data_IF_347088759132
#
_entry.id   IF_347088759132
#
_cell.length_a   1.000
_cell.length_b   1.000
_cell.length_c   1.000
_cell.angle_alpha   90.00
_cell.angle_beta   90.00
_cell.angle_gamma   90.00
#
_symmetry.space_group_name_H-M   'P 1'
#
loop_
_entity.id
_entity.type
_entity.pdbx_description
1 polymer ?
#
# COMPACT_ATOMS: atom_id res chain seq x y z
N UNK A 1 -34.09 36.62 11.09
CA UNK A 1 -33.38 37.01 11.93
C UNK A 1 -32.81 38.11 11.66
N UNK A 2 -33.21 39.43 12.02
CA UNK A 2 -32.21 40.59 11.38
C UNK A 2 -31.08 40.74 12.61
N UNK A 3 -29.89 40.51 12.46
CA UNK A 3 -28.54 41.04 13.24
C UNK A 3 -27.70 41.86 12.21
N UNK A 4 -27.95 42.72 11.94
CA UNK A 4 -27.29 43.57 11.37
C UNK A 4 -27.04 44.01 12.76
N UNK A 5 -25.70 43.10 13.72
CA UNK A 5 -25.48 43.75 14.35
C UNK A 5 -23.99 44.22 13.92
N UNK A 6 -23.59 45.51 14.00
CA UNK A 6 -22.59 46.22 13.44
C UNK A 6 -21.12 45.45 14.63
N UNK A 7 -20.36 44.73 14.11
CA UNK A 7 -19.30 44.41 14.76
C UNK A 7 -18.45 45.24 14.98
N UNK A 8 -17.72 45.77 16.12
CA UNK A 8 -16.87 46.46 16.50
C UNK A 8 -15.47 46.01 15.90
N UNK A 9 -14.66 47.12 15.51
CA UNK A 9 -13.14 46.47 14.95
C UNK A 9 -12.78 45.37 15.37
N UNK A 10 -12.58 45.59 16.71
CA UNK A 10 -11.71 44.89 17.68
C UNK A 10 -13.13 43.51 17.42
N UNK A 11 -13.65 42.85 17.74
CA UNK A 11 -14.39 41.85 17.33
C UNK A 11 -14.04 41.34 15.80
N UNK A 12 -14.09 42.25 14.89
CA UNK A 12 -13.96 41.57 13.38
C UNK A 12 -12.79 40.93 13.42
N UNK A 13 -11.62 41.72 14.14
CA UNK A 13 -10.52 41.42 14.05
C UNK A 13 -9.96 40.18 14.24
N UNK A 14 -10.57 39.68 15.48
CA UNK A 14 -10.77 38.78 16.55
C UNK A 14 -11.40 37.57 15.71
N UNK A 15 -12.49 37.93 14.98
CA UNK A 15 -13.69 36.99 14.21
C UNK A 15 -12.46 36.66 12.88
N UNK A 16 -12.14 37.37 12.17
CA UNK A 16 -10.64 37.23 11.05
C UNK A 16 -9.74 36.12 11.72
N UNK A 17 -9.40 36.00 12.68
CA UNK A 17 -8.11 35.72 13.31
C UNK A 17 -8.47 34.32 13.51
N UNK A 18 -9.61 34.11 14.29
CA UNK A 18 -10.30 32.90 14.55
C UNK A 18 -10.90 31.89 13.48
N UNK A 19 -11.62 32.92 12.61
CA UNK A 19 -11.42 31.80 11.21
C UNK A 19 -10.29 31.57 10.07
N UNK A 20 -9.25 32.40 9.91
CA UNK A 20 -7.60 32.25 9.91
C UNK A 20 -7.46 30.98 10.29
N UNK A 21 -7.71 30.94 11.21
CA UNK A 21 -7.25 29.66 11.92
C UNK A 21 -8.23 27.93 11.76
N UNK A 22 -9.32 28.15 11.87
CA UNK A 22 -10.41 27.31 11.23
C UNK A 22 -9.93 26.52 10.25
N UNK A 23 -9.88 27.93 9.05
CA UNK A 23 -9.66 27.36 7.51
C UNK A 23 -8.50 26.86 7.64
N UNK A 24 -7.06 27.42 8.55
CA UNK A 24 -6.14 27.04 8.30
C UNK A 24 -5.90 25.19 9.09
N UNK A 25 -6.43 24.95 9.87
CA UNK A 25 -7.13 23.30 10.24
C UNK A 25 -7.64 22.37 9.54
N UNK A 26 -8.46 23.25 8.71
CA UNK A 26 -9.43 22.60 7.38
C UNK A 26 -8.73 22.39 6.21
N UNK A 27 -7.89 23.43 5.80
CA UNK A 27 -6.92 22.96 4.77
C UNK A 27 -6.12 21.73 5.22
N UNK A 28 -5.11 21.94 6.10
CA UNK A 28 -4.61 20.58 6.90
C UNK A 28 -5.03 19.30 6.89
N UNK A 29 -6.52 19.18 7.39
CA UNK A 29 -7.11 17.46 7.58
C UNK A 29 -7.31 17.64 6.15
N UNK A 30 -7.69 18.45 5.07
CA UNK A 30 -8.17 18.37 3.41
C UNK A 30 -6.79 17.57 3.20
N UNK A 31 -5.47 18.17 3.72
CA UNK A 31 -4.60 17.81 2.69
C UNK A 31 -3.54 15.99 3.13
N UNK A 32 -4.32 15.74 4.86
CA UNK A 32 -3.51 14.91 5.32
C UNK A 32 -4.77 13.46 4.50
N UNK A 33 -6.48 13.97 4.36
CA UNK A 33 -7.25 13.32 3.76
C UNK A 33 -6.74 12.72 2.46
N UNK A 34 -6.08 13.45 1.70
CA UNK A 34 -5.57 13.25 0.28
C UNK A 34 -4.67 12.35 -0.04
N UNK A 35 -3.80 13.16 1.41
CA UNK A 35 -2.75 11.78 1.40
C UNK A 35 -2.74 10.21 1.38
N UNK A 36 -3.43 10.04 2.76
CA UNK A 36 -4.44 8.97 2.91
C UNK A 36 -4.84 8.14 1.32
N UNK A 37 -6.00 9.27 1.21
CA UNK A 37 -6.35 8.09 -0.39
C UNK A 37 -5.41 8.41 -1.62
N UNK A 38 -4.18 8.73 -1.55
CA UNK A 38 -3.09 8.69 -2.73
C UNK A 38 -2.50 7.43 -2.58
N UNK A 39 -2.23 7.14 -0.55
CA UNK A 39 -1.57 6.00 -0.68
C UNK A 39 -2.92 4.79 -0.70
N UNK A 40 -3.77 4.74 -0.36
CA UNK A 40 -5.08 3.96 -0.66
C UNK A 40 -5.23 3.59 -2.50
N UNK A 41 -4.73 4.53 -3.38
CA UNK A 41 -5.23 4.21 -4.69
C UNK A 41 -3.77 3.77 -5.19
N UNK A 42 -2.35 4.16 -4.08
CA UNK A 42 -1.24 2.97 -4.43
C UNK A 42 -1.99 1.63 -4.26
N UNK A 43 -2.11 1.43 -2.92
CA UNK A 43 -2.60 -0.12 -1.77
C UNK A 43 -3.23 -0.50 -2.76
N UNK A 44 -4.26 -0.27 -3.40
CA UNK A 44 -5.06 -0.80 -4.18
C UNK A 44 -4.83 -1.18 -5.29
N UNK A 45 -3.80 -0.21 -6.48
CA UNK A 45 -3.27 -1.09 -7.73
C UNK A 45 -2.11 -2.22 -7.46
N UNK A 46 -1.76 -2.22 -5.66
CA UNK A 46 -0.69 -3.24 -5.66
C UNK A 46 -1.48 -4.65 -5.25
N UNK A 47 -2.75 -4.83 -4.39
CA UNK A 47 -3.69 -5.53 -4.35
C UNK A 47 -4.66 -6.15 -5.19
N UNK A 48 -4.79 -5.86 -6.16
CA UNK A 48 -5.50 -6.02 -7.48
C UNK A 48 -4.44 -6.98 -8.29
N UNK A 49 -3.14 -6.84 -8.26
CA UNK A 49 -2.14 -7.94 -9.04
C UNK A 49 -2.77 -9.40 -8.80
N UNK A 50 -2.57 -10.41 -9.32
CA UNK A 50 -2.76 -11.60 -9.32
C UNK A 50 -1.52 -11.79 -8.71
N UNK A 51 -1.54 -12.73 -7.41
CA UNK A 51 -0.83 -13.40 -6.79
C UNK A 51 0.02 -14.13 -7.98
N UNK A 52 1.19 -14.22 -8.25
CA UNK A 52 1.53 -14.98 -9.22
C UNK A 52 2.31 -16.47 -8.34
N UNK A 53 1.93 -17.53 -9.22
CA UNK A 53 2.03 -18.70 -8.26
C UNK A 53 2.84 -19.23 -9.12
N UNK A 54 3.73 -19.67 -8.14
CA UNK A 54 5.01 -20.70 -8.76
C UNK A 54 4.66 -21.99 -9.28
N UNK A 55 5.07 -22.12 -10.39
CA UNK A 55 5.13 -23.56 -11.02
C UNK A 55 6.17 -24.92 -10.20
N UNK A 56 5.42 -26.00 -9.84
CA UNK A 56 6.38 -27.01 -9.49
C UNK A 56 7.35 -27.31 -10.35
N UNK A 57 7.47 -27.24 -11.83
CA UNK A 57 8.13 -27.77 -12.91
C UNK A 57 9.21 -26.90 -12.66
N UNK A 58 9.01 -25.68 -12.40
CA UNK A 58 10.87 -24.75 -12.59
C UNK A 58 11.60 -25.23 -11.50
N UNK A 59 11.48 -25.81 -10.31
CA UNK A 59 12.21 -26.00 -9.21
C UNK A 59 12.40 -28.01 -9.63
N UNK A 60 11.68 -28.51 -10.42
CA UNK A 60 11.69 -29.72 -10.53
C UNK A 60 13.00 -29.87 -11.80
N UNK A 61 13.18 -29.33 -12.94
CA UNK A 61 13.93 -29.22 -13.71
C UNK A 61 15.49 -29.87 -13.27
N UNK A 62 15.80 -29.03 -11.95
CA UNK A 62 17.43 -29.31 -11.91
C UNK A 62 17.70 -31.10 -11.33
N UNK A 63 16.53 -31.27 -10.72
CA UNK A 63 16.35 -33.00 -10.06
C UNK A 63 16.38 -34.12 -11.55
N UNK A 64 16.06 -33.27 -12.45
CA UNK A 64 15.35 -34.00 -14.25
C UNK A 64 17.10 -34.52 -14.43
N UNK A 65 17.79 -33.26 -14.31
CA UNK A 65 19.29 -33.29 -14.72
C UNK A 65 20.19 -34.34 -13.71
N UNK A 66 19.88 -33.94 -12.40
CA UNK A 66 20.66 -34.65 -11.35
C UNK A 66 20.88 -36.19 -11.55
N UNK A 67 19.11 -36.69 -12.22
CA UNK A 67 18.69 -38.34 -12.53
C UNK A 67 19.74 -38.41 -13.42
N UNK A 68 19.56 -37.72 -14.33
CA UNK A 68 20.88 -38.08 -15.51
C UNK A 68 21.78 -38.09 -15.42
N UNK A 69 22.98 -37.06 -14.51
CA UNK A 69 23.83 -37.46 -14.17
C UNK A 69 24.00 -38.72 -13.16
N UNK A 70 23.10 -38.68 -12.20
CA UNK A 70 23.30 -39.58 -11.30
C UNK A 70 23.40 -41.41 -11.98
N UNK A 71 22.46 -41.66 -13.33
CA UNK A 71 22.27 -42.51 -14.16
C UNK A 71 23.88 -42.84 -14.74
N UNK A 72 24.47 -41.90 -15.27
CA UNK A 72 25.65 -41.56 -16.10
C UNK A 72 27.16 -42.22 -15.03
N UNK A 73 26.76 -41.58 -13.72
CA UNK A 73 27.59 -41.93 -12.82
C UNK A 73 27.61 -43.65 -12.37
N UNK A 74 26.62 -43.89 -12.37
CA UNK A 74 26.15 -45.62 -11.93
C UNK A 74 26.67 -46.39 -13.07
N UNK A 75 26.12 -46.12 -14.08
CA UNK A 75 26.24 -46.74 -15.39
C UNK A 75 27.81 -46.84 -14.99
N UNK A 76 28.73 -45.92 -15.46
CA UNK A 76 30.06 -45.48 -15.47
C UNK A 76 31.33 -46.37 -14.39
N UNK A 77 30.92 -45.59 -13.42
CA UNK A 77 31.60 -45.96 -11.89
C UNK A 77 31.29 -47.74 -11.97
N UNK A 78 29.87 -48.21 -11.88
CA UNK A 78 30.12 -49.94 -11.77
C UNK A 78 29.97 -50.59 -12.79
N UNK A 79 30.21 -50.10 -13.94
CA UNK A 79 31.37 -50.79 -15.17
C UNK A 79 32.08 -50.94 -14.94
N UNK A 80 33.10 -50.03 -14.85
CA UNK A 80 34.49 -50.05 -13.97
C UNK A 80 34.87 -50.90 -12.84
N UNK A 81 34.11 -50.85 -11.48
CA UNK A 81 34.00 -51.97 -10.68
C UNK A 81 33.76 -53.15 -11.32
N UNK A 82 32.97 -53.43 -11.93
CA UNK A 82 32.67 -54.53 -12.90
C UNK A 82 33.56 -55.44 -13.28
N UNK A 83 34.44 -54.53 -13.73
CA UNK A 83 35.66 -54.46 -15.15
C UNK A 83 36.92 -55.22 -14.35
N UNK A 84 37.04 -54.72 -13.19
CA UNK A 84 37.98 -54.59 -12.26
C UNK A 84 38.17 -56.01 -11.20
N UNK A 85 36.89 -56.74 -10.99
CA UNK A 85 36.68 -57.18 -10.03
C UNK A 85 36.41 -58.94 -10.70
N UNK A 86 36.02 -60.00 -9.93
CA UNK A 86 35.86 -61.00 -9.86
C UNK A 86 34.29 -61.64 -10.16
N UNK A 87 33.97 -61.57 -11.33
CA UNK A 87 32.76 -61.38 -11.56
C UNK A 87 31.37 -62.56 -11.12
N UNK A 88 30.81 -62.48 -10.16
CA UNK A 88 30.01 -63.12 -9.75
C UNK A 88 28.50 -62.76 -10.37
N UNK A 89 27.51 -63.70 -10.50
CA UNK A 89 26.15 -63.09 -11.35
C UNK A 89 25.40 -62.13 -10.08
N UNK A 90 25.54 -62.12 -9.13
CA UNK A 90 25.12 -61.00 -7.99
C UNK A 90 25.62 -59.98 -8.31
N UNK A 91 26.79 -59.63 -8.59
CA UNK A 91 27.42 -58.57 -8.40
C UNK A 91 26.67 -57.71 -9.68
N UNK A 92 26.66 -58.45 -11.10
CA UNK A 92 25.92 -57.69 -12.15
C UNK A 92 24.37 -57.31 -11.83
N UNK A 93 23.62 -58.32 -11.63
CA UNK A 93 22.14 -58.08 -10.67
C UNK A 93 22.28 -56.72 -10.10
N UNK A 94 22.60 -56.69 -8.74
CA UNK A 94 22.54 -55.52 -7.89
C UNK A 94 22.89 -54.21 -8.72
N UNK A 95 24.35 -54.34 -9.95
CA UNK A 95 24.28 -52.99 -10.56
C UNK A 95 22.89 -52.46 -11.42
N UNK A 96 23.38 -53.53 -12.13
CA UNK A 96 21.43 -53.37 -12.96
C UNK A 96 20.52 -52.89 -12.00
N UNK A 97 20.28 -52.86 -11.09
CA UNK A 97 19.20 -52.85 -10.37
C UNK A 97 19.43 -50.99 -9.76
N UNK A 98 20.64 -51.04 -9.34
CA UNK A 98 21.12 -49.59 -9.06
C UNK A 98 20.65 -48.55 -10.39
N UNK A 99 21.39 -49.34 -11.31
CA UNK A 99 21.21 -48.44 -12.85
C UNK A 99 19.76 -47.97 -12.87
N UNK A 100 18.73 -48.81 -12.32
CA UNK A 100 17.30 -48.64 -13.06
C UNK A 100 16.71 -47.49 -11.66
N UNK A 101 17.44 -47.95 -10.32
CA UNK A 101 16.47 -47.25 -9.10
C UNK A 101 17.34 -45.97 -8.69
N UNK A 102 18.60 -45.91 -9.46
CA UNK A 102 19.17 -44.29 -8.50
C UNK A 102 18.25 -43.09 -9.25
N UNK A 103 18.15 -43.34 -11.26
CA UNK A 103 17.39 -41.79 -11.54
C UNK A 103 15.98 -42.13 -10.86
N UNK A 104 15.33 -43.18 -10.51
CA UNK A 104 13.82 -42.92 -9.55
C UNK A 104 13.76 -42.55 -8.58
N UNK A 105 15.09 -42.52 -7.97
CA UNK A 105 14.73 -42.27 -6.66
C UNK A 105 15.08 -40.99 -6.51
N UNK A 106 16.36 -40.10 -7.32
CA UNK A 106 16.78 -38.67 -7.52
C UNK A 106 15.49 -38.14 -7.83
N UNK A 107 14.51 -38.72 -8.81
CA UNK A 107 13.33 -38.04 -9.34
C UNK A 107 12.26 -37.89 -8.49
N UNK A 108 11.89 -38.99 -7.58
CA UNK A 108 10.96 -38.86 -6.54
C UNK A 108 11.42 -37.97 -5.31
N UNK A 109 12.84 -38.05 -4.91
CA UNK A 109 13.27 -36.97 -4.41
C UNK A 109 13.11 -35.46 -3.83
N UNK A 110 13.68 -35.41 -5.70
CA UNK A 110 13.41 -34.22 -6.25
C UNK A 110 12.25 -33.30 -6.20
N UNK A 111 10.88 -34.38 -6.98
CA UNK A 111 9.69 -34.36 -6.84
C UNK A 111 9.32 -33.53 -5.21
N UNK A 112 9.57 -33.93 -4.50
CA UNK A 112 8.84 -33.69 -2.79
C UNK A 112 9.44 -32.78 -2.93
N UNK A 113 10.88 -32.89 -3.11
CA UNK A 113 11.64 -31.18 -2.87
C UNK A 113 10.96 -30.05 -3.49
N UNK A 114 10.98 -30.17 -4.68
CA UNK A 114 10.55 -29.12 -5.56
C UNK A 114 8.75 -28.85 -5.01
N UNK A 115 8.44 -29.74 -4.46
CA UNK A 115 6.85 -29.05 -3.90
C UNK A 115 6.60 -28.83 -2.47
N UNK A 116 7.78 -29.07 -1.83
CA UNK A 116 8.06 -28.61 -0.65
C UNK A 116 8.37 -26.70 -0.72
N UNK A 117 9.19 -26.39 -1.61
CA UNK A 117 9.78 -25.08 -2.35
C UNK A 117 9.15 -24.56 -2.85
N UNK A 118 7.72 -25.37 -3.52
CA UNK A 118 6.69 -24.69 -4.32
C UNK A 118 6.16 -23.91 -3.45
N UNK A 119 5.36 -24.91 -2.32
CA UNK A 119 4.00 -24.41 -1.25
C UNK A 119 4.68 -23.62 -0.31
N UNK A 120 6.19 -23.61 0.01
CA UNK A 120 6.60 -22.33 0.54
C UNK A 120 6.93 -21.21 0.55
N UNK A 121 6.97 -21.31 -1.35
CA UNK A 121 7.06 -19.66 -1.67
C UNK A 121 5.51 -19.66 -2.14
N UNK A 122 5.06 -20.45 -2.66
CA UNK A 122 3.66 -19.51 -2.48
C UNK A 122 2.85 -19.15 -1.43
N UNK A 123 2.97 -19.46 -0.22
CA UNK A 123 2.61 -19.27 0.96
C UNK A 123 2.52 -18.15 1.13
N UNK A 124 4.55 -17.94 1.13
CA UNK A 124 4.62 -16.46 1.44
C UNK A 124 4.13 -15.32 0.56
N UNK A 125 3.56 -15.67 -0.71
CA UNK A 125 3.14 -15.06 -1.54
C UNK A 125 1.38 -14.84 -1.25
N UNK A 126 0.78 -15.76 -0.99
CA UNK A 126 -0.59 -15.44 -0.73
C UNK A 126 -0.67 -14.48 0.22
N UNK A 127 0.50 -15.27 1.94
CA UNK A 127 0.88 -14.39 3.06
C UNK A 127 0.94 -12.30 2.60
N UNK A 128 1.77 -12.18 1.95
CA UNK A 128 1.96 -11.10 1.59
C UNK A 128 0.78 -10.29 0.64
N UNK A 129 0.29 -10.90 0.09
CA UNK A 129 -1.17 -10.73 -0.44
C UNK A 129 -2.58 -10.19 0.71
N UNK A 130 -2.41 -11.19 1.35
CA UNK A 130 -3.63 -10.78 2.92
C UNK A 130 -2.95 -9.81 3.44
N UNK A 131 -1.45 -9.41 3.70
CA UNK A 131 -0.89 -8.05 4.55
C UNK A 131 -1.21 -6.60 3.49
N UNK A 132 -1.09 -6.71 2.44
CA UNK A 132 -1.34 -5.85 1.04
C UNK A 132 -3.22 -5.37 1.23
N UNK A 133 -3.82 -6.76 1.62
CA UNK A 133 -5.40 -6.30 1.71
C UNK A 133 -5.41 -6.36 3.09
N UNK A 134 -5.14 -6.34 4.01
CA UNK A 134 -5.29 -6.04 5.35
C UNK A 134 -4.69 -4.44 5.56
N UNK A 135 -3.55 -4.02 4.72
CA UNK A 135 -3.31 -2.19 4.45
C UNK A 135 -4.67 -1.58 4.04
N UNK A 136 -4.84 -2.17 2.92
CA UNK A 136 -5.99 -1.32 1.95
C UNK A 136 -7.01 -1.21 3.31
N UNK A 137 -7.64 -2.35 3.91
CA UNK A 137 -8.92 -2.20 4.75
C UNK A 137 -8.48 -1.22 5.63
N UNK A 138 -7.26 -0.68 6.42
CA UNK A 138 -7.06 0.22 6.99
C UNK A 138 -7.06 1.63 6.64
N UNK A 139 -6.26 1.64 5.61
CA UNK A 139 -6.52 3.03 5.14
C UNK A 139 -8.29 3.38 4.82
N UNK A 140 -9.01 2.59 4.12
CA UNK A 140 -10.27 3.12 3.93
C UNK A 140 -11.00 3.53 5.17
N UNK A 141 -10.30 2.76 6.09
CA UNK A 141 -10.68 2.85 7.89
C UNK A 141 -10.35 4.29 8.52
N UNK A 142 -9.40 4.97 7.96
CA UNK A 142 -8.48 5.74 8.15
C UNK A 142 -8.64 7.02 7.77
N UNK A 143 -9.55 6.81 6.08
CA UNK A 143 -9.87 7.61 5.50
C UNK A 143 -11.20 8.30 5.83
N UNK A 144 -11.96 7.18 6.01
CA UNK A 144 -13.64 7.67 6.60
C UNK A 144 -13.47 8.29 7.44
N UNK A 145 -12.37 7.70 8.88
CA UNK A 145 -11.97 8.87 9.92
C UNK A 145 -12.24 9.86 9.60
N UNK A 146 -11.02 10.53 8.83
CA UNK A 146 -10.57 11.81 8.45
C UNK A 146 -11.99 12.63 7.57
N UNK A 147 -12.29 11.82 6.51
CA UNK A 147 -13.62 12.44 5.93
C UNK A 147 -14.67 12.97 6.77
N UNK A 148 -15.30 12.40 7.87
CA UNK A 148 -16.33 12.13 9.34
C UNK A 148 -15.76 13.34 9.77
N UNK A 149 -14.26 13.73 10.82
CA UNK A 149 -13.53 14.70 11.27
C UNK A 149 -13.54 15.71 10.30
N UNK A 150 -13.17 15.69 8.77
CA UNK A 150 -14.10 16.99 8.04
C UNK A 150 -15.04 17.49 8.19
N UNK A 151 -15.98 16.70 8.19
CA UNK A 151 -17.41 16.59 7.90
C UNK A 151 -18.08 17.57 9.05
N UNK A 152 -17.38 17.02 10.65
CA UNK A 152 -17.73 17.17 11.56
C UNK A 152 -17.51 18.91 11.95
N UNK A 153 -16.05 19.09 11.11
CA UNK A 153 -15.54 20.24 11.44
C UNK A 153 -16.13 21.20 10.33
N UNK A 154 -16.59 21.19 9.39
CA UNK A 154 -17.43 22.19 8.33
C UNK A 154 -18.51 22.28 9.49
N UNK A 155 -19.10 21.41 10.10
CA UNK A 155 -20.38 21.91 10.59
C UNK A 155 -20.24 23.02 11.60
N UNK A 156 -18.85 22.60 12.35
CA UNK A 156 -18.52 24.13 13.53
C UNK A 156 -17.92 25.34 12.49
N UNK A 157 -18.00 25.46 11.29
CA UNK A 157 -17.83 26.28 10.41
C UNK A 157 -19.04 27.25 10.02
N UNK A 158 -20.20 26.17 10.12
CA UNK A 158 -21.04 26.68 9.35
C UNK A 158 -22.15 27.88 9.32
N UNK A 159 -21.97 28.13 10.68
CA UNK A 159 -23.00 29.25 11.23
C UNK A 159 -21.95 30.44 10.16
N UNK A 160 -20.54 30.65 9.86
CA UNK A 160 -19.97 31.97 8.95
C UNK A 160 -20.28 31.82 7.97
N UNK A 161 -21.26 30.83 7.17
CA UNK A 161 -20.91 30.16 5.86
C UNK A 161 -21.72 31.65 4.84
N UNK A 162 -22.75 32.44 5.43
CA UNK A 162 -23.16 33.45 5.38
C UNK A 162 -22.59 34.67 5.33
N UNK A 163 -21.72 34.62 6.28
CA UNK A 163 -20.65 35.99 6.25
C UNK A 163 -19.70 35.97 5.41
N UNK A 164 -19.20 34.89 4.48
CA UNK A 164 -17.82 34.57 3.91
C UNK A 164 -18.22 33.95 2.60
N UNK A 165 -18.10 34.36 1.73
CA UNK A 165 -18.84 33.74 0.16
C UNK A 165 -17.56 32.55 0.01
N UNK A 166 -17.59 31.32 -0.56
CA UNK A 166 -16.79 30.49 -0.60
C UNK A 166 -15.84 30.40 -1.21
N UNK A 167 -15.25 31.04 -2.33
CA UNK A 167 -13.94 31.29 -3.06
C UNK A 167 -13.10 31.95 -1.64
N UNK A 168 -13.81 32.71 -0.94
CA UNK A 168 -12.63 33.43 0.47
C UNK A 168 -12.45 32.42 1.38
N UNK A 169 -13.04 31.30 1.63
CA UNK A 169 -12.90 30.52 2.69
C UNK A 169 -11.62 29.78 2.74
N UNK A 170 -10.66 30.17 2.56
CA UNK A 170 -9.65 29.82 3.20
C UNK A 170 -8.44 31.18 4.04
N UNK A 171 -7.60 30.57 4.52
CA UNK A 171 -6.81 31.11 5.45
C UNK A 171 -6.15 32.58 5.26
N UNK A 172 -5.50 32.34 4.09
CA UNK A 172 -4.83 33.74 3.40
C UNK A 172 -6.00 34.67 3.02
N UNK A 173 -7.01 34.49 2.65
CA UNK A 173 -8.06 35.75 2.94
C UNK A 173 -8.63 36.19 4.44
N UNK A 174 -8.23 35.47 5.08
CA UNK A 174 -8.99 35.85 6.26
C UNK A 174 -7.90 36.59 7.07
N UNK A 175 -6.21 36.21 7.04
CA UNK A 175 -5.30 36.88 7.58
C UNK A 175 -5.28 38.40 6.73
N UNK A 176 -5.59 38.76 5.23
CA UNK A 176 -6.13 39.60 4.40
C UNK A 176 -6.95 40.34 5.06
N UNK A 177 -8.16 39.84 5.35
CA UNK A 177 -9.44 40.98 6.23
C UNK A 177 -8.95 40.69 7.60
N UNK A 178 -8.06 40.65 8.00
CA UNK A 178 -7.27 41.07 9.29
C UNK A 178 -6.55 42.43 8.88
N UNK A 179 -5.87 42.43 8.07
CA UNK A 179 -4.78 43.37 7.27
C UNK A 179 -5.55 44.73 7.15
N UNK A 180 -6.98 44.16 6.72
CA UNK A 180 -7.61 45.41 6.00
C UNK A 180 -8.06 46.02 7.28
N UNK A 181 -8.89 45.19 8.22
CA UNK A 181 -9.42 46.23 9.59
C UNK A 181 -8.29 46.68 10.08
N UNK A 182 -7.02 45.97 11.03
CA UNK A 182 -5.98 46.54 11.20
C UNK A 182 -5.30 47.97 10.67
N UNK A 183 -5.31 47.62 9.42
CA UNK A 183 -4.78 49.37 8.32
C UNK A 183 -5.66 50.26 8.29
N UNK A 184 -7.00 49.75 8.50
CA UNK A 184 -8.05 50.65 8.27
C UNK A 184 -8.53 51.38 7.09
N UNK A 185 -8.42 50.09 6.16
CA UNK A 185 -8.91 49.91 4.79
C UNK A 185 -10.52 49.85 4.35
N UNK A 186 -10.92 49.24 6.00
CA UNK A 186 -12.54 48.57 6.11
C UNK A 186 -12.73 48.72 7.54
N UNK A 187 -13.76 49.22 7.61
CA UNK A 187 -14.48 49.64 8.92
C UNK A 187 -14.93 48.17 9.67
N UNK A 188 -15.31 47.30 8.98
CA UNK A 188 -16.31 46.22 9.60
C UNK A 188 -15.70 44.93 8.76
N UNK A 189 -15.85 43.27 9.13
CA UNK A 189 -15.74 42.51 9.03
C UNK A 189 -16.46 42.54 7.06
N UNK A 190 -17.54 42.52 7.33
CA UNK A 190 -18.21 42.75 5.88
C UNK A 190 -17.72 43.68 4.88
N UNK A 191 -17.30 44.71 5.25
CA UNK A 191 -16.78 45.68 4.30
C UNK A 191 -15.49 45.30 3.91
N UNK A 192 -15.06 44.86 4.52
CA UNK A 192 -13.37 44.01 4.08
C UNK A 192 -13.73 43.16 3.49
N UNK A 193 -14.38 42.20 3.95
CA UNK A 193 -15.03 40.79 2.65
C UNK A 193 -15.11 41.41 1.50
N UNK A 194 -16.06 42.36 1.27
CA UNK A 194 -16.95 42.93 0.02
C UNK A 194 -15.88 43.34 -0.59
N UNK A 195 -14.63 44.55 0.24
CA UNK A 195 -13.62 44.45 -0.40
C UNK A 195 -12.69 43.59 -1.60
N UNK A 196 -12.26 42.55 -0.71
CA UNK A 196 -11.76 41.31 -1.25
C UNK A 196 -12.42 40.84 -2.40
N UNK A 197 -13.96 40.97 -2.74
CA UNK A 197 -14.52 40.21 -3.07
C UNK A 197 -14.92 40.89 -4.82
N UNK A 198 -14.60 42.04 -4.52
CA UNK A 198 -14.79 43.19 -6.03
C UNK A 198 -13.22 43.04 -6.41
N UNK A 199 -12.26 42.77 -6.16
CA UNK A 199 -11.24 42.74 -6.43
C UNK A 199 -10.67 41.20 -7.01
#
# INVERSE_FOLDING_TARGET
MEINKVMTKEESIELAELLAKKYSSLSKMKGEANNVKEELARAKKQSEKPVAKYSAFKYFWPYLIAAVVAEIVVYFGGGLLLSMGTHTNDAYSIWQLLKFLTPIAVIVIGLILAIRKRNSLNRVAVESHSTDLIREKRLEEDLEAKEKNIADFMETIKDYDDLIPEKLRQKIFMEKVKKMLESGEADDFSDAIANISKK
#
